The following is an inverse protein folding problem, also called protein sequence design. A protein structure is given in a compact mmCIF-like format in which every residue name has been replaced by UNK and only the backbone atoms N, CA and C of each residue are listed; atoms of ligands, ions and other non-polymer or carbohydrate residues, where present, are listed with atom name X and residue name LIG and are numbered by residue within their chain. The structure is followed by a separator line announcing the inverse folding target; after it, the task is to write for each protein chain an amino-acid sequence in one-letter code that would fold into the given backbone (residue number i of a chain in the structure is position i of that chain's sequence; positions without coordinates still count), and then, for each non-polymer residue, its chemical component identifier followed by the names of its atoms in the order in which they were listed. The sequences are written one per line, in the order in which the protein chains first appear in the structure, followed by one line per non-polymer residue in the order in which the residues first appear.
data_IF_440316932110
#
_entry.id   IF_440316932110
#
_cell.length_a   1.000
_cell.length_b   1.000
_cell.length_c   1.000
_cell.angle_alpha   90.00
_cell.angle_beta   90.00
_cell.angle_gamma   90.00
#
_symmetry.space_group_name_H-M   'P 1'
#
loop_
_entity.id
_entity.type
_entity.pdbx_description
1 polymer ?
#
# COMPACT_ATOMS: atom_id res chain seq x y z
N UNK A 1 -11.97 -0.27 -17.11
CA UNK A 1 -10.48 -1.06 -15.89
C UNK A 1 -9.03 -0.04 -16.28
N UNK A 2 -8.59 -0.25 -15.06
CA UNK A 2 -7.26 0.44 -14.92
C UNK A 2 -6.06 -0.34 -14.41
N UNK A 3 -5.21 -0.13 -14.47
CA UNK A 3 -4.01 -0.83 -14.28
C UNK A 3 -3.14 -0.49 -13.61
N UNK A 4 -2.63 -1.06 -12.19
CA UNK A 4 -2.07 -0.69 -11.53
C UNK A 4 -0.62 -1.27 -10.96
N UNK A 5 0.33 -1.33 -10.91
CA UNK A 5 1.64 -1.88 -10.74
C UNK A 5 1.28 -1.06 -9.03
N UNK A 6 1.42 -2.16 -8.02
CA UNK A 6 1.50 -1.94 -6.92
C UNK A 6 2.70 -2.48 -6.24
N UNK A 7 3.93 -0.97 -5.81
CA UNK A 7 5.17 -1.79 -5.71
C UNK A 7 5.52 -1.48 -4.17
N UNK A 8 6.03 -2.22 -3.35
CA UNK A 8 6.52 -2.04 -2.45
C UNK A 8 8.28 -1.46 -2.25
N UNK A 9 8.05 -0.27 -1.29
CA UNK A 9 9.42 0.25 -1.11
C UNK A 9 10.35 -0.67 -1.03
N UNK A 10 11.55 0.14 -1.32
CA UNK A 10 12.81 -0.75 -1.47
C UNK A 10 13.18 -0.86 0.16
N UNK A 11 14.58 -1.39 0.39
CA UNK A 11 15.31 -1.79 1.49
C UNK A 11 15.58 -0.63 2.69
N UNK A 12 15.77 -0.42 3.86
CA UNK A 12 16.16 0.72 4.46
C UNK A 12 16.82 0.09 5.84
N UNK A 13 17.58 0.64 6.63
CA UNK A 13 18.35 -0.04 7.51
C UNK A 13 17.33 -0.74 8.25
N UNK A 14 16.53 -0.39 8.97
CA UNK A 14 15.01 -0.86 10.20
C UNK A 14 14.10 -2.27 9.20
N UNK A 15 14.67 -2.54 8.38
CA UNK A 15 13.50 -3.68 7.88
C UNK A 15 14.10 -4.97 8.78
N UNK A 16 12.84 -5.80 9.09
CA UNK A 16 12.81 -6.61 9.84
C UNK A 16 13.27 -6.67 11.81
N UNK A 17 13.68 -4.80 11.52
CA UNK A 17 14.17 -4.58 13.53
C UNK A 17 13.17 -3.89 13.97
N UNK A 18 12.89 -3.06 13.20
CA UNK A 18 11.77 -1.99 13.95
C UNK A 18 10.50 -1.75 12.60
N UNK A 19 9.79 -2.01 13.62
CA UNK A 19 8.11 -1.60 13.23
C UNK A 19 7.55 -0.05 12.82
N UNK A 20 8.61 0.29 11.51
CA UNK A 20 8.28 1.76 11.27
C UNK A 20 7.26 2.45 11.05
N UNK A 21 6.34 1.99 10.63
CA UNK A 21 5.09 2.34 10.52
C UNK A 21 5.00 3.88 9.94
N UNK A 22 3.96 4.61 9.99
CA UNK A 22 4.03 6.14 9.63
C UNK A 22 5.01 7.23 10.55
N UNK A 23 5.69 6.78 11.73
CA UNK A 23 6.04 7.52 12.49
C UNK A 23 7.63 7.71 12.29
N UNK A 24 8.11 6.30 11.41
CA UNK A 24 10.06 6.91 11.34
C UNK A 24 10.01 6.95 10.02
N UNK A 25 10.34 8.62 9.63
CA UNK A 25 10.77 8.58 8.46
C UNK A 25 12.44 8.26 8.38
N UNK A 26 12.48 6.77 7.78
CA UNK A 26 13.78 6.37 7.06
C UNK A 26 13.95 6.46 5.94
N UNK A 27 15.29 7.10 5.01
CA UNK A 27 15.45 6.66 3.91
C UNK A 27 16.06 5.31 3.50
N UNK A 28 16.19 4.85 2.53
CA UNK A 28 16.63 4.24 1.91
C UNK A 28 17.99 4.00 1.63
N UNK A 29 18.48 2.31 2.61
CA UNK A 29 19.58 2.43 2.27
C UNK A 29 20.55 2.21 1.08
N UNK A 30 22.30 1.68 1.05
CA UNK A 30 22.69 1.40 -0.37
C UNK A 30 21.73 0.01 -1.21
N UNK A 31 21.61 -0.66 -0.51
CA UNK A 31 20.66 -1.93 -1.18
C UNK A 31 19.47 -0.97 -1.77
N UNK A 32 18.83 -0.83 -1.01
CA UNK A 32 17.26 0.06 -1.45
C UNK A 32 17.20 0.81 -2.67
N UNK A 33 18.32 1.68 -2.78
CA UNK A 33 18.69 2.71 -3.66
C UNK A 33 18.55 1.74 -4.85
N UNK A 34 19.53 0.15 -4.99
CA UNK A 34 19.57 -0.53 -6.17
C UNK A 34 18.33 -0.76 -6.66
N UNK A 35 17.98 -1.28 -5.50
CA UNK A 35 16.31 -2.09 -5.66
C UNK A 35 15.65 -0.82 -6.48
N UNK A 36 15.56 0.37 -6.12
CA UNK A 36 14.80 1.58 -6.81
C UNK A 36 15.23 1.25 -8.05
N UNK A 37 16.31 1.45 -8.42
CA UNK A 37 16.99 1.26 -10.21
C UNK A 37 16.44 0.32 -10.98
N UNK A 38 16.58 -1.07 -10.09
CA UNK A 38 15.98 -2.37 -10.76
C UNK A 38 14.78 -2.37 -11.44
N UNK A 39 13.93 -1.60 -9.75
CA UNK A 39 12.33 -1.53 -10.28
C UNK A 39 11.79 -0.74 -11.18
N UNK A 40 12.52 1.01 -11.12
CA UNK A 40 12.50 1.31 -12.44
C UNK A 40 12.64 0.59 -14.02
N UNK A 41 14.45 -0.17 -14.29
CA UNK A 41 14.68 -1.16 -15.19
C UNK A 41 13.35 -1.91 -15.92
N UNK A 42 12.57 -2.18 -14.42
CA UNK A 42 11.81 -3.29 -14.54
C UNK A 42 10.46 -2.90 -15.67
N UNK A 43 10.12 -1.63 -15.17
CA UNK A 43 8.85 -1.12 -15.73
C UNK A 43 9.43 0.06 -16.86
N UNK A 44 10.39 -0.31 -17.46
CA UNK A 44 10.95 1.19 -18.82
C UNK A 44 10.24 0.67 -19.57
N UNK A 45 9.51 0.11 -19.51
CA UNK A 45 8.64 -0.31 -21.58
C UNK A 45 6.87 -0.19 -20.76
N UNK A 46 6.53 -0.17 -19.74
CA UNK A 46 4.82 0.11 -19.44
C UNK A 46 4.93 1.57 -19.47
N UNK A 47 3.47 1.15 -20.11
CA UNK A 47 2.74 2.34 -21.00
C UNK A 47 2.39 3.54 -19.48
N UNK A 48 2.89 3.61 -18.18
CA UNK A 48 3.03 4.43 -17.08
C UNK A 48 2.80 5.87 -17.71
N UNK A 49 1.42 5.89 -17.34
CA UNK A 49 0.91 7.59 -17.09
C UNK A 49 0.85 7.96 -15.96
N UNK A 50 0.80 7.48 -15.15
CA UNK A 50 1.14 8.30 -12.89
C UNK A 50 1.81 7.51 -12.67
N UNK A 51 2.65 8.19 -11.36
CA UNK A 51 3.38 7.80 -10.70
C UNK A 51 2.76 8.33 -9.34
N UNK A 52 2.45 7.35 -8.04
CA UNK A 52 2.12 7.96 -7.16
C UNK A 52 2.70 7.44 -5.93
N UNK A 53 2.97 7.90 -5.04
CA UNK A 53 3.87 7.24 -3.91
C UNK A 53 3.22 7.72 -2.61
N UNK A 54 3.09 6.87 -1.61
CA UNK A 54 2.31 7.16 0.09
C UNK A 54 3.85 8.18 0.19
N UNK A 55 3.30 8.86 1.30
CA UNK A 55 4.07 10.02 1.67
C UNK A 55 5.60 9.95 2.19
N UNK A 56 5.98 8.00 2.75
CA UNK A 56 6.92 8.16 3.30
C UNK A 56 8.04 7.95 2.61
N UNK A 57 8.91 8.49 3.50
CA UNK A 57 10.65 8.71 2.30
C UNK A 57 11.06 8.12 1.81
N UNK A 58 11.10 6.44 2.59
CA UNK A 58 11.48 5.17 1.47
C UNK A 58 10.58 4.91 0.41
N UNK A 59 9.01 5.27 0.61
CA UNK A 59 8.32 4.99 -0.32
C UNK A 59 8.82 6.20 -1.62
N UNK A 60 8.83 7.51 -1.54
CA UNK A 60 9.16 8.53 -2.23
C UNK A 60 10.49 8.46 -3.53
N UNK A 61 11.42 7.74 -2.27
CA UNK A 61 12.54 7.62 -2.86
C UNK A 61 12.76 5.80 -3.27
N UNK A 62 12.03 5.17 -3.35
CA UNK A 62 11.55 4.34 -4.25
C UNK A 62 11.04 4.02 -5.65
N UNK A 63 10.30 5.48 -5.48
CA UNK A 63 9.37 6.08 -6.86
C UNK A 63 10.57 6.90 -7.94
N UNK A 64 11.42 8.27 -7.06
CA UNK A 64 12.40 8.86 -8.01
C UNK A 64 13.09 7.95 -9.31
N UNK A 65 13.69 6.96 -9.23
CA UNK A 65 14.32 6.61 -10.47
C UNK A 65 13.34 6.28 -11.39
N UNK A 66 12.08 5.58 -11.14
CA UNK A 66 10.82 5.62 -11.86
C UNK A 66 10.54 7.05 -12.92
N UNK A 67 10.13 7.55 -11.87
CA UNK A 67 9.85 9.24 -12.65
C UNK A 67 10.72 9.62 -13.34
N UNK A 68 12.07 9.74 -12.96
CA UNK A 68 13.24 10.46 -13.67
C UNK A 68 13.01 9.45 -15.09
N UNK A 69 13.15 7.59 -15.08
CA UNK A 69 13.01 7.01 -16.55
C UNK A 69 11.88 7.71 -17.06
N UNK A 70 10.63 7.73 -16.66
CA UNK A 70 9.07 7.40 -17.26
C UNK A 70 8.71 8.83 -17.72
N UNK A 71 9.95 10.17 -17.09
CA UNK A 71 9.64 11.53 -17.50
C UNK A 71 8.01 11.71 -16.55
N UNK A 72 7.97 11.53 -15.83
CA UNK A 72 6.48 11.53 -15.10
C UNK A 72 6.71 12.31 -13.89
N UNK A 73 5.94 13.16 -13.06
CA UNK A 73 6.26 13.82 -12.08
C UNK A 73 5.79 13.01 -10.93
N UNK A 74 6.13 13.09 -9.41
CA UNK A 74 5.86 12.04 -8.69
C UNK A 74 4.83 12.87 -7.90
N UNK A 75 3.57 11.76 -7.94
CA UNK A 75 2.51 12.51 -7.32
C UNK A 75 2.44 12.01 -5.29
N UNK A 76 2.20 12.19 -4.53
CA UNK A 76 1.78 11.86 -3.12
C UNK A 76 0.52 11.32 -3.23
N UNK A 77 0.32 9.88 -1.69
CA UNK A 77 -1.47 9.87 -1.60
C UNK A 77 -1.22 9.25 -0.03
N UNK A 78 -1.73 9.97 0.90
CA UNK A 78 -2.47 9.70 2.26
C UNK A 78 -3.00 8.27 2.43
N UNK A 79 -3.86 8.03 1.26
CA UNK A 79 -4.75 7.25 1.05
C UNK A 79 -3.64 5.66 0.85
N UNK A 80 -2.25 5.71 0.36
CA UNK A 80 -1.46 4.16 0.40
C UNK A 80 -0.43 4.08 1.21
N UNK A 81 -0.61 4.88 2.28
CA UNK A 81 0.36 4.97 3.37
C UNK A 81 0.37 3.55 3.78
N UNK A 82 1.50 3.57 5.02
CA UNK A 82 1.47 2.18 5.99
C UNK A 82 0.40 2.36 6.82
N UNK A 83 0.36 1.03 7.27
CA UNK A 83 -1.16 0.96 8.28
C UNK A 83 -0.66 1.55 9.80
N UNK A 84 -1.03 2.63 10.03
CA UNK A 84 -1.03 2.93 11.41
C UNK A 84 -1.21 2.36 12.40
N UNK A 85 -0.02 1.62 12.67
CA UNK A 85 0.24 0.65 13.64
C UNK A 85 0.25 1.35 15.32
N UNK A 86 -0.69 2.62 15.83
CA UNK A 86 -0.47 3.73 16.66
C UNK A 86 0.78 3.35 17.82
N UNK A 87 0.77 3.19 18.84
CA UNK A 87 1.80 3.00 19.80
C UNK A 87 2.71 1.95 19.67
N UNK A 88 2.79 1.59 18.84
CA UNK A 88 3.50 0.01 18.31
C UNK A 88 4.47 0.75 17.39
N UNK A 89 4.42 1.76 16.54
CA UNK A 89 5.13 2.46 15.81
C UNK A 89 6.34 2.93 16.57
N UNK A 90 7.41 2.08 15.87
CA UNK A 90 8.96 3.06 16.18
C UNK A 90 9.86 1.75 17.11
N UNK A 91 8.60 0.59 17.77
CA UNK A 91 9.16 0.07 18.44
C UNK A 91 9.61 -1.35 17.55
N UNK A 92 10.89 -1.78 18.14
CA UNK A 92 11.76 -3.20 17.62
C UNK A 92 10.60 -4.20 17.95
N UNK A 93 10.95 -4.91 16.67
CA UNK A 93 9.92 -6.56 17.08
C UNK A 93 10.52 -7.41 18.31
N UNK A 94 11.56 -7.32 18.69
CA UNK A 94 11.85 -7.74 20.09
C UNK A 94 11.06 -7.09 21.19
N UNK A 95 11.14 -5.63 21.24
CA UNK A 95 10.18 -5.43 22.36
C UNK A 95 8.85 -5.69 22.12
N UNK A 96 7.95 -5.79 21.00
CA UNK A 96 6.41 -5.87 20.51
C UNK A 96 6.60 -7.34 20.58
N UNK A 97 7.54 -8.34 20.64
CA UNK A 97 6.91 -10.14 20.56
C UNK A 97 6.70 -10.12 22.48
N UNK A 98 7.39 -9.56 23.03
CA UNK A 98 6.94 -9.29 24.95
C UNK A 98 5.42 -8.33 24.71
N UNK A 99 5.04 -8.02 24.61
CA UNK A 99 3.17 -7.32 24.17
C UNK A 99 2.58 -8.04 24.05
N UNK A 100 1.54 -8.49 24.82
CA UNK A 100 0.51 -9.75 24.66
C UNK A 100 -0.56 -9.82 23.43
N UNK A 101 -0.69 -8.33 23.17
CA UNK A 101 -1.65 -7.16 22.19
C UNK A 101 -1.18 -7.68 21.16
N UNK A 102 0.40 -7.77 21.04
CA UNK A 102 1.09 -7.91 19.91
C UNK A 102 1.22 -8.86 18.89
N UNK A 103 0.46 -10.15 20.00
CA UNK A 103 0.41 -11.73 19.28
C UNK A 103 -0.69 -11.59 19.50
N UNK A 104 -1.69 -11.49 20.19
CA UNK A 104 -3.33 -11.41 19.48
C UNK A 104 -3.36 -11.01 18.67
N UNK A 105 -2.79 -9.65 17.79
CA UNK A 105 -3.16 -9.26 16.58
C UNK A 105 -2.52 -9.69 15.49
N UNK A 106 -1.05 -10.16 15.59
CA UNK A 106 -0.67 -11.21 14.57
C UNK A 106 -1.68 -12.30 14.27
N UNK A 107 -2.48 -13.04 15.64
CA UNK A 107 -3.41 -13.89 15.57
C UNK A 107 -4.85 -13.88 15.12
N UNK A 108 -5.33 -12.34 15.12
CA UNK A 108 -6.67 -12.29 15.15
C UNK A 108 -6.50 -10.84 14.19
N UNK A 109 -5.63 -10.97 13.25
CA UNK A 109 -5.73 -9.69 12.42
C UNK A 109 -7.15 -8.62 11.82
N UNK A 110 -7.82 -9.38 11.39
CA UNK A 110 -9.28 -9.19 11.22
C UNK A 110 -9.99 -8.71 12.24
N UNK A 111 -9.51 -8.92 13.34
CA UNK A 111 -10.86 -8.62 14.53
C UNK A 111 -9.87 -7.33 15.30
N UNK A 112 -8.62 -7.47 15.75
CA UNK A 112 -7.73 -6.84 16.62
C UNK A 112 -7.27 -5.84 16.19
N UNK A 113 -7.41 -5.02 16.91
CA UNK A 113 -6.21 -3.35 16.44
C UNK A 113 -5.23 -2.72 17.42
N UNK A 114 -4.46 -2.29 16.74
CA UNK A 114 -3.11 -1.67 17.09
C UNK A 114 -3.54 -0.68 18.21
N UNK A 115 -3.22 -0.58 19.57
CA UNK A 115 -3.39 0.76 20.88
C UNK A 115 -3.31 1.71 19.95
N UNK A 116 -4.34 2.91 19.60
CA UNK A 116 -4.45 3.69 18.93
C UNK A 116 -4.15 3.86 17.48
N UNK A 117 -3.82 2.69 17.16
CA UNK A 117 -4.12 2.08 14.95
C UNK A 117 -5.10 2.25 14.45
N UNK A 118 -4.99 2.21 13.30
CA UNK A 118 -6.04 1.84 12.88
C UNK A 118 -6.49 0.20 12.38
N UNK A 119 -7.47 -0.57 12.16
CA UNK A 119 -7.69 -1.84 11.99
C UNK A 119 -7.42 -2.50 10.40
N UNK A 120 -7.55 -3.94 10.25
CA UNK A 120 -7.16 -3.95 8.72
C UNK A 120 -8.10 -3.83 7.91
N UNK A 121 -9.47 -3.60 8.60
CA UNK A 121 -10.64 -3.74 7.77
C UNK A 121 -10.76 -2.05 7.05
N UNK A 122 -10.34 -1.21 8.22
CA UNK A 122 -10.45 0.61 7.86
C UNK A 122 -9.03 0.47 6.80
N UNK A 123 -7.70 -0.22 7.19
CA UNK A 123 -6.74 -0.22 6.30
C UNK A 123 -7.09 -0.31 4.77
N UNK A 124 -7.80 -1.37 4.74
CA UNK A 124 -8.25 -2.37 3.16
C UNK A 124 -9.25 -0.98 2.70
N UNK A 125 -10.54 -0.86 3.66
CA UNK A 125 -11.36 0.12 2.99
C UNK A 125 -10.82 1.57 2.59
N UNK A 126 -9.92 2.23 3.22
CA UNK A 126 -8.81 3.62 2.98
C UNK A 126 -8.28 2.80 1.48
N UNK A 127 -7.38 1.79 1.51
CA UNK A 127 -6.55 1.76 -0.32
C UNK A 127 -7.71 1.42 -0.84
N UNK A 128 -8.82 0.37 -0.57
CA UNK A 128 -9.63 0.14 -1.87
C UNK A 128 -10.53 1.06 -2.50
N UNK A 129 -10.71 2.12 -1.59
CA UNK A 129 -11.95 3.07 -1.88
C UNK A 129 -11.11 3.95 -2.66
N UNK A 130 -9.36 4.25 -2.28
CA UNK A 130 -9.06 5.08 -3.36
C UNK A 130 -8.24 4.52 -4.52
N UNK A 131 -8.10 3.46 -4.81
CA UNK A 131 -8.00 2.84 -6.04
C UNK A 131 -9.50 2.41 -6.83
N UNK A 132 -10.60 2.97 -6.45
CA UNK A 132 -11.85 2.83 -7.30
C UNK A 132 -11.67 4.72 -7.56
N UNK A 133 -11.90 5.39 -6.46
CA UNK A 133 -11.84 6.42 -7.05
C UNK A 133 -10.36 7.15 -8.15
N UNK A 134 -9.64 6.60 -7.77
CA UNK A 134 -8.39 6.45 -9.53
C UNK A 134 -9.02 5.93 -10.80
N UNK A 135 -9.45 4.60 -10.20
CA UNK A 135 -10.00 3.98 -11.48
C UNK A 135 -11.15 4.60 -11.92
N UNK A 136 -11.95 5.31 -11.39
CA UNK A 136 -13.37 6.36 -12.12
C UNK A 136 -12.83 7.37 -12.85
N UNK A 137 -11.94 8.09 -11.96
CA UNK A 137 -11.13 9.18 -12.89
C UNK A 137 -9.73 9.37 -13.69
N UNK A 138 -9.78 8.06 -13.97
CA UNK A 138 -8.35 7.35 -14.80
C UNK A 138 -8.55 6.34 -15.41
N UNK A 139 -10.35 5.79 -16.20
CA UNK A 139 -10.25 4.75 -17.08
C UNK A 139 -9.21 4.55 -17.94
N UNK A 140 -8.54 3.22 -17.97
CA UNK A 140 -7.40 2.88 -19.14
C UNK A 140 -6.34 3.42 -19.36
N UNK A 141 -5.98 3.69 -18.28
CA UNK A 141 -4.77 3.87 -17.22
C UNK A 141 -3.86 3.24 -16.68
N UNK A 142 -2.51 3.28 -17.07
CA UNK A 142 -1.53 2.67 -16.02
C UNK A 142 -0.74 3.22 -15.02
N UNK A 143 -0.73 3.10 -13.89
CA UNK A 143 -0.41 3.66 -12.74
C UNK A 143 0.50 2.91 -11.85
N UNK A 144 1.34 3.39 -11.58
CA UNK A 144 2.63 2.92 -10.61
C UNK A 144 2.19 3.38 -8.99
N UNK A 145 1.40 2.62 -8.03
CA UNK A 145 1.74 2.74 -6.75
C UNK A 145 2.99 2.26 -5.93
N UNK A 146 3.53 3.26 -5.41
CA UNK A 146 4.42 2.67 -4.60
C UNK A 146 4.23 3.01 -2.78
N UNK A 147 3.95 1.68 -2.52
CA UNK A 147 3.59 1.85 -1.00
C UNK A 147 4.24 0.81 0.09
N UNK A 148 3.66 0.28 0.56
CA UNK A 148 4.03 -0.68 1.97
C UNK A 148 3.16 -2.27 1.95
N UNK A 149 3.87 -3.04 2.50
CA UNK A 149 3.38 -4.45 2.79
C UNK A 149 1.93 -4.34 3.21
N UNK A 150 1.36 -3.87 4.09
CA UNK A 150 -0.04 -4.08 4.57
C UNK A 150 -0.92 -2.79 3.46
N UNK A 151 -0.43 -2.14 3.08
CA UNK A 151 -1.92 -1.72 2.25
C UNK A 151 -2.05 -2.18 0.78
N UNK A 152 -0.75 -2.68 0.13
CA UNK A 152 -0.39 -3.89 -1.03
C UNK A 152 -0.97 -5.16 -0.94
N UNK A 153 -1.08 -5.54 0.32
CA UNK A 153 -1.86 -6.56 0.36
C UNK A 153 -2.96 -6.89 0.80
N UNK A 154 -3.54 -5.63 1.73
CA UNK A 154 -5.02 -5.14 1.81
C UNK A 154 -5.80 -5.34 0.17
N UNK A 155 -5.15 -4.75 -0.59
CA UNK A 155 -5.74 -4.38 -2.02
C UNK A 155 -5.63 -6.00 -3.11
N UNK A 156 -4.28 -6.70 -2.65
CA UNK A 156 -4.56 -7.77 -3.62
C UNK A 156 -4.85 -8.75 -2.65
N UNK A 157 -5.28 -9.05 -1.70
CA UNK A 157 -6.63 -9.32 -0.80
C UNK A 157 -8.06 -9.48 -1.31
N UNK A 158 -8.18 -7.92 -1.64
CA UNK A 158 -9.66 -7.59 -1.88
C UNK A 158 -9.93 -7.90 -3.33
N UNK A 159 -8.71 -8.15 -3.98
CA UNK A 159 -9.24 -8.33 -5.56
C UNK A 159 -9.12 -9.78 -5.66
N UNK A 160 -8.49 -10.80 -4.69
CA UNK A 160 -8.88 -12.01 -4.83
C UNK A 160 -9.88 -12.41 -4.16
N UNK A 161 -10.45 -11.95 -3.65
CA UNK A 161 -11.72 -12.07 -2.61
C UNK A 161 -11.34 -13.36 -1.52
N UNK A 162 -9.92 -12.99 -1.12
CA UNK A 162 -9.24 -13.43 0.11
C UNK A 162 -10.14 -13.04 1.52
N UNK A 163 -10.30 -13.58 2.46
CA UNK A 163 -10.32 -13.42 3.83
C UNK A 163 -9.90 -12.78 4.39
N UNK A 164 -10.27 -11.70 5.46
CA UNK A 164 -9.58 -11.40 6.35
C UNK A 164 -8.83 -12.11 6.94
N UNK A 165 -9.05 -13.30 7.92
CA UNK A 165 -8.62 -13.29 8.28
C UNK A 165 -7.46 -14.48 7.61
N UNK A 166 -7.38 -14.71 6.50
CA UNK A 166 -6.46 -15.50 5.70
C UNK A 166 -5.35 -14.29 5.79
N UNK A 167 -4.91 -13.65 6.02
CA UNK A 167 -4.54 -11.82 5.87
C UNK A 167 -3.08 -12.01 5.34
N UNK A 168 -1.91 -13.20 5.88
CA UNK A 168 -0.85 -13.67 6.04
C UNK A 168 -0.23 -14.73 4.64
N UNK A 169 -1.63 -14.66 4.18
CA UNK A 169 -1.32 -15.70 2.58
C UNK A 169 -0.78 -14.69 1.71
N UNK A 170 -0.62 -14.07 1.74
CA UNK A 170 -0.22 -13.09 0.75
C UNK A 170 0.69 -12.20 1.09
N UNK A 171 1.90 -12.95 0.35
CA UNK A 171 3.53 -12.37 0.35
C UNK A 171 3.80 -11.28 -0.54
N UNK A 172 4.53 -10.23 0.25
CA UNK A 172 4.78 -8.97 -0.47
C UNK A 172 5.95 -8.73 -0.37
N UNK A 173 6.99 -9.29 -1.25
CA UNK A 173 8.71 -9.10 -0.48
C UNK A 173 9.02 -7.72 -0.68
N UNK A 174 10.23 -6.77 -0.13
CA UNK A 174 10.63 -6.13 -0.03
C UNK A 174 10.79 -5.65 -1.40
N UNK A 175 10.50 -4.74 -2.28
CA UNK A 175 11.15 -3.98 -3.36
C UNK A 175 10.25 -5.53 -5.03
N UNK A 176 8.97 -5.65 -4.02
CA UNK A 176 7.91 -6.60 -5.35
C UNK A 176 7.43 -5.44 -5.99
N UNK A 177 6.99 -6.07 -7.05
CA UNK A 177 6.23 -5.60 -7.95
C UNK A 177 4.85 -6.51 -7.86
N UNK A 178 3.55 -6.07 -7.78
CA UNK A 178 2.37 -6.91 -8.51
C UNK A 178 1.38 -6.28 -9.46
N UNK A 179 1.15 -6.66 -10.62
CA UNK A 179 0.24 -6.22 -11.50
C UNK A 179 -1.15 -6.45 -10.93
N UNK A 180 -2.13 -6.01 -10.83
CA UNK A 180 -3.66 -5.35 -10.72
C UNK A 180 -4.32 -4.58 -11.94
N UNK A 181 -5.32 -5.30 -12.22
CA UNK A 181 -6.27 -4.70 -13.10
C UNK A 181 -7.76 -4.86 -12.07
N UNK A 182 -8.43 -3.40 -12.01
CA UNK A 182 -8.73 -3.03 -11.30
C UNK A 182 -9.91 -2.32 -11.86
N UNK A 183 -11.48 -2.60 -11.60
CA UNK A 183 -12.36 -2.31 -11.81
C UNK A 183 -13.41 -1.60 -11.27
N UNK A 184 -13.43 -0.23 -11.05
CA UNK A 184 -14.19 0.48 -10.21
C UNK A 184 -15.53 -0.32 -9.01
N UNK A 185 -15.57 -0.93 -8.16
CA UNK A 185 -17.24 -0.85 -7.93
C UNK A 185 -18.38 -0.26 -8.25
N UNK A 186 -19.30 -0.86 -9.41
CA UNK A 186 -20.09 0.22 -9.82
C UNK A 186 -21.30 0.39 -8.14
N UNK A 187 -21.37 1.61 -8.27
CA UNK A 187 -21.84 2.72 -6.96
C UNK A 187 -23.27 2.65 -7.75
N UNK A 188 -24.12 1.46 -7.70
CA UNK A 188 -25.58 1.80 -8.05
C UNK A 188 -26.44 2.79 -7.36
N UNK A 189 -26.46 3.54 -7.64
CA UNK A 189 -27.06 5.10 -7.12
C UNK A 189 -28.70 4.48 -7.25
N UNK A 190 -29.19 3.99 -6.09
CA UNK A 190 -30.67 3.70 -6.10
C UNK A 190 -31.20 5.74 -5.85
N UNK A 191 -31.43 5.78 -7.49
CA UNK A 191 -32.51 6.33 -7.26
C UNK A 191 -33.82 6.16 -6.95
N UNK A 192 -34.02 7.03 -5.39
CA UNK A 192 -34.72 7.18 -4.60
C UNK A 192 -35.96 8.73 -5.35
N UNK A 193 -36.28 8.31 -6.67
CA UNK A 193 -37.50 9.42 -6.74
C UNK A 193 -38.29 8.80 -6.02
N UNK A 194 -39.04 9.19 -4.93
CA UNK A 194 -40.31 9.29 -4.63
C UNK A 194 -40.73 10.32 -5.24
N UNK A 195 -42.10 9.74 -6.19
CA UNK A 195 -42.53 10.87 -6.59
C UNK A 195 -43.80 11.30 -5.45
N UNK A 196 -44.21 12.43 -5.50
CA UNK A 196 -45.00 13.31 -4.90
C UNK A 196 -46.11 13.24 -5.83
N UNK A 197 -47.47 12.50 -4.97
CA UNK A 197 -48.66 12.66 -5.61
C UNK A 197 -49.41 13.56 -4.59
#
# INVERSE_FOLDING_TARGET
MTMFFLIRHAAHDLVDRVLAGRKVDVPLNRQGRRQAEAIARQLAHEPLTRIIASPRRRACQTAEPLCALAKLPLATAVQIDEHDAGLWAGRSFSELARDPRWRLWNERRAAARPPGGESMLELQQRVVGYLDALTARHPHETIALVSHTEPIRAALMHARGIAAEDFLSVDVPIASIARLDHKAAVTSRHDTSIGAA
#
